data_IF_393029630137
#
_entry.id   IF_393029630137
#
_cell.length_a   1.000
_cell.length_b   1.000
_cell.length_c   1.000
_cell.angle_alpha   90.00
_cell.angle_beta   90.00
_cell.angle_gamma   90.00
#
_symmetry.space_group_name_H-M   'P 1'
#
loop_
_entity.id
_entity.type
_entity.pdbx_description
1 polymer ?
#
# COMPACT_ATOMS: atom_id res chain seq x y z
N UNK A 1 1.99 -11.48 13.14
CA UNK A 1 1.09 -12.03 13.07
C UNK A 1 0.64 -10.75 11.57
N UNK A 2 -0.34 -10.78 11.66
CA UNK A 2 -1.34 -9.47 10.58
C UNK A 2 -1.59 -8.50 11.61
N UNK A 3 -1.73 -7.36 11.63
CA UNK A 3 -1.07 -6.17 12.41
C UNK A 3 -0.02 -5.69 13.33
N UNK A 4 0.86 -6.44 12.98
CA UNK A 4 2.24 -6.14 13.85
C UNK A 4 2.78 -5.06 12.91
N UNK A 5 3.28 -3.73 13.92
CA UNK A 5 4.19 -2.99 13.65
C UNK A 5 5.35 -3.55 12.97
N UNK A 6 5.79 -2.97 11.30
CA UNK A 6 7.05 -3.54 10.92
C UNK A 6 7.63 -2.26 10.53
N UNK A 7 7.44 -1.20 10.26
CA UNK A 7 8.40 -0.50 9.97
C UNK A 7 7.50 1.61 10.70
N UNK A 8 7.89 2.61 10.42
CA UNK A 8 7.58 3.56 10.45
C UNK A 8 7.60 4.52 8.74
N UNK A 9 6.45 5.54 8.69
CA UNK A 9 7.00 6.41 7.53
C UNK A 9 7.63 7.16 7.20
N UNK A 10 8.59 7.49 5.76
CA UNK A 10 9.42 8.07 6.05
C UNK A 10 9.44 8.55 4.33
N UNK A 11 10.19 9.02 3.70
CA UNK A 11 10.51 10.07 2.98
C UNK A 11 11.96 9.71 2.08
N UNK A 12 12.16 8.62 1.87
CA UNK A 12 13.91 8.46 1.66
C UNK A 12 13.93 7.82 -0.01
N UNK A 13 14.46 7.27 -0.64
CA UNK A 13 14.47 7.31 -2.09
C UNK A 13 13.50 7.82 -3.09
N UNK A 14 13.19 7.92 -4.19
CA UNK A 14 12.10 8.12 -4.99
C UNK A 14 10.39 8.47 -4.34
N UNK A 15 10.92 9.52 -4.26
CA UNK A 15 9.62 9.96 -3.05
C UNK A 15 9.21 11.44 -3.19
N UNK A 16 8.39 12.24 -3.03
CA UNK A 16 7.96 13.37 -3.22
C UNK A 16 7.54 14.28 -1.32
N UNK A 17 7.67 13.58 -0.93
CA UNK A 17 7.10 13.90 0.47
C UNK A 17 6.51 12.81 1.14
N UNK A 18 6.63 12.52 2.68
CA UNK A 18 7.09 11.53 3.64
C UNK A 18 5.37 11.05 2.93
N UNK A 19 5.21 9.60 3.00
CA UNK A 19 4.13 8.81 2.76
C UNK A 19 4.53 7.22 2.81
N UNK A 20 3.73 6.59 2.18
CA UNK A 20 3.23 4.41 2.36
C UNK A 20 3.34 4.62 0.76
N UNK A 21 4.58 3.78 0.38
CA UNK A 21 4.26 3.24 -1.08
C UNK A 21 3.41 1.43 -0.19
N UNK A 22 2.57 1.36 -1.11
CA UNK A 22 1.83 -0.03 -1.19
C UNK A 22 1.78 -0.41 -2.18
N UNK A 23 2.11 -1.70 -2.70
CA UNK A 23 1.47 -2.97 -3.61
C UNK A 23 1.17 -3.65 -3.59
N UNK A 24 0.38 -4.22 -4.44
CA UNK A 24 -0.17 -5.84 -4.73
C UNK A 24 0.62 -6.92 -5.52
N UNK A 25 0.95 -7.91 -5.19
CA UNK A 25 1.80 -9.07 -6.18
C UNK A 25 1.03 -10.60 -6.05
N UNK A 26 0.29 -10.38 -7.29
CA UNK A 26 -0.57 -11.92 -7.42
C UNK A 26 0.96 -12.78 -7.81
N UNK A 27 0.39 -14.02 -6.99
CA UNK A 27 1.62 -14.81 -6.85
C UNK A 27 2.88 -14.61 -6.85
N UNK A 28 3.90 -13.40 -6.55
CA UNK A 28 4.76 -12.98 -6.32
C UNK A 28 5.59 -11.78 -7.53
N UNK A 29 4.34 -11.85 -8.67
CA UNK A 29 5.11 -11.14 -10.27
C UNK A 29 3.93 -10.56 -10.28
N UNK A 30 2.64 -10.62 -10.28
CA UNK A 30 1.72 -9.69 -11.40
C UNK A 30 1.19 -8.59 -10.25
N UNK A 31 1.63 -7.25 -10.36
CA UNK A 31 1.10 -6.33 -10.14
C UNK A 31 -0.26 -5.89 -9.97
N UNK A 32 -0.99 -5.74 -9.24
CA UNK A 32 -2.34 -5.10 -9.63
C UNK A 32 -2.16 -3.95 -9.00
N UNK A 33 -3.48 -3.15 -9.80
CA UNK A 33 -4.03 -1.89 -8.44
C UNK A 33 -4.68 -2.38 -6.65
N UNK A 34 -3.85 -2.09 -5.93
CA UNK A 34 -3.94 -2.65 -4.77
C UNK A 34 -5.59 -1.34 -4.42
N UNK A 35 -6.00 -0.68 -4.72
CA UNK A 35 -7.43 -0.02 -4.66
C UNK A 35 -8.90 -0.83 -4.45
N UNK A 36 -8.84 -0.71 -5.87
CA UNK A 36 -10.00 -2.09 -5.84
C UNK A 36 -9.44 -3.61 -5.11
N UNK A 37 -8.54 -3.83 -4.97
CA UNK A 37 -8.02 -5.41 -4.48
C UNK A 37 -8.40 -4.93 -3.03
N UNK A 38 -8.45 -3.87 -2.54
CA UNK A 38 -8.20 -3.89 -1.13
C UNK A 38 -9.74 -3.42 -0.40
N UNK A 39 -10.36 -3.02 -1.53
CA UNK A 39 -12.23 -2.94 -1.60
C UNK A 39 -12.86 -4.26 -1.40
N UNK A 40 -12.07 -5.37 -2.41
CA UNK A 40 -12.81 -6.24 -2.06
C UNK A 40 -12.63 -7.08 -1.00
N UNK A 41 -11.42 -6.66 -0.31
CA UNK A 41 -11.37 -6.87 1.19
C UNK A 41 -12.20 -6.37 2.40
N UNK A 42 -13.14 -5.13 1.67
CA UNK A 42 -13.85 -4.48 2.81
C UNK A 42 -13.07 -3.19 3.65
N UNK A 43 -12.02 -3.23 2.63
CA UNK A 43 -10.67 -1.95 3.25
C UNK A 43 -10.64 -0.76 2.31
N UNK A 44 -11.24 0.46 2.78
CA UNK A 44 -10.74 1.80 2.42
C UNK A 44 -9.75 2.37 2.11
N UNK A 45 -9.28 2.95 1.04
CA UNK A 45 -8.43 4.00 1.42
C UNK A 45 -8.90 4.91 0.86
N UNK A 46 -8.73 6.21 1.86
CA UNK A 46 -9.72 6.88 1.98
C UNK A 46 -8.89 8.23 0.62
N UNK A 47 -9.23 9.38 0.82
CA UNK A 47 -9.48 10.25 -0.34
C UNK A 47 -8.03 10.47 -0.67
N UNK A 48 -7.26 10.15 -0.33
CA UNK A 48 -5.68 10.41 -0.15
C UNK A 48 -4.79 9.28 -1.48
N UNK A 49 -5.51 8.43 -1.93
CA UNK A 49 -4.77 7.36 -2.64
C UNK A 49 -5.08 8.12 -4.24
N UNK A 50 -4.07 8.32 -4.35
CA UNK A 50 -3.59 8.65 -6.25
C UNK A 50 -1.76 8.15 -6.13
#
# INVERSE_FOLDING_TARGET
>A
MAGDQIATMGNRGNSTGPHLHFEVLLGGTTRVDPVPWLAQRGLSVGNYAG
#
